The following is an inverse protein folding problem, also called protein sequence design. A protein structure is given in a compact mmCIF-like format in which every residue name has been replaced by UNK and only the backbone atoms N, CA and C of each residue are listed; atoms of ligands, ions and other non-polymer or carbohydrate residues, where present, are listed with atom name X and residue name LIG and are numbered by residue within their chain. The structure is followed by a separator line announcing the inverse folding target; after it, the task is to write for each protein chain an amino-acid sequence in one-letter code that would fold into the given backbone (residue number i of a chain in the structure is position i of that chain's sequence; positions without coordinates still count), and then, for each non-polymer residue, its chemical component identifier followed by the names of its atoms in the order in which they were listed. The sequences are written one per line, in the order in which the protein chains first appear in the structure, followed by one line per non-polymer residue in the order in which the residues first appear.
data_IF_466738921189
#
_entry.id   IF_466738921189
#
_cell.length_a   1.000
_cell.length_b   1.000
_cell.length_c   1.000
_cell.angle_alpha   90.00
_cell.angle_beta   90.00
_cell.angle_gamma   90.00
#
_symmetry.space_group_name_H-M   'P 1'
#
loop_
_entity.id
_entity.type
_entity.pdbx_description
1 polymer ?
#
# COMPACT_ATOMS: atom_id res chain seq x y z
N UNK A 1 -6.98 -18.92 10.05
CA UNK A 1 -7.86 -19.84 9.33
C UNK A 1 -6.79 -21.12 8.72
N UNK A 2 -7.06 -22.37 9.19
CA UNK A 2 -6.18 -23.34 8.65
C UNK A 2 -5.66 -23.04 7.23
N UNK A 3 -4.23 -23.04 7.48
CA UNK A 3 -3.11 -23.30 5.84
C UNK A 3 -3.44 -24.20 5.28
N UNK A 4 -4.19 -25.18 4.57
CA UNK A 4 -4.88 -26.12 3.68
C UNK A 4 -3.04 -26.54 2.91
N UNK A 5 -2.64 -27.57 3.54
CA UNK A 5 -1.56 -28.03 3.27
C UNK A 5 -1.67 -29.50 2.37
N UNK A 6 -1.22 -29.60 1.20
CA UNK A 6 -1.48 -30.88 -0.04
C UNK A 6 0.23 -30.86 0.08
N UNK A 7 -0.12 -32.59 -0.55
CA UNK A 7 1.15 -33.83 -0.23
C UNK A 7 1.53 -33.77 -1.92
N UNK A 8 2.67 -33.39 -2.39
CA UNK A 8 2.90 -33.55 -3.63
C UNK A 8 4.14 -34.20 -3.96
N UNK A 9 4.38 -35.56 -4.37
CA UNK A 9 5.49 -36.58 -4.73
C UNK A 9 6.39 -36.83 -3.26
N UNK A 10 5.40 -36.59 -2.58
CA UNK A 10 5.73 -37.35 -1.21
C UNK A 10 6.68 -35.85 0.04
N UNK A 11 6.41 -34.89 -0.34
CA UNK A 11 6.76 -33.55 0.28
C UNK A 11 5.46 -33.00 0.80
N UNK A 12 5.25 -32.31 1.80
CA UNK A 12 4.33 -31.37 2.44
C UNK A 12 4.85 -30.27 1.56
N UNK A 13 3.25 -29.81 0.86
CA UNK A 13 3.69 -28.73 -0.40
C UNK A 13 2.66 -27.47 0.46
N UNK A 14 3.25 -26.14 1.24
CA UNK A 14 2.24 -25.33 1.68
C UNK A 14 2.16 -24.66 0.53
N UNK A 15 0.68 -24.74 -0.21
CA UNK A 15 0.04 -23.86 -0.74
C UNK A 15 0.37 -22.22 -0.74
N UNK A 16 1.01 -21.61 -1.43
CA UNK A 16 1.46 -20.32 -1.53
C UNK A 16 -0.10 -19.42 -2.04
N UNK A 17 -1.20 -19.37 -1.50
CA UNK A 17 -2.46 -18.91 -1.87
C UNK A 17 -2.06 -17.35 -1.71
N UNK A 18 -1.43 -16.42 -1.42
CA UNK A 18 -0.83 -15.14 -1.79
C UNK A 18 0.23 -15.07 -1.19
N UNK A 19 1.08 -14.04 -0.99
CA UNK A 19 2.48 -13.77 -0.23
C UNK A 19 2.08 -13.16 1.06
N UNK A 20 2.34 -13.70 2.10
CA UNK A 20 2.11 -13.39 3.51
C UNK A 20 2.35 -12.15 3.66
N UNK A 21 1.28 -11.37 4.31
CA UNK A 21 1.21 -10.16 4.59
C UNK A 21 2.78 -9.31 5.29
N UNK A 22 2.42 -8.34 4.68
CA UNK A 22 3.96 -7.93 4.59
C UNK A 22 4.24 -7.32 6.19
N UNK A 23 5.24 -7.95 6.89
CA UNK A 23 5.35 -8.17 8.35
C UNK A 23 5.57 -7.08 9.00
N UNK A 24 6.34 -5.91 7.72
CA UNK A 24 6.94 -4.72 8.49
C UNK A 24 6.06 -3.16 7.98
N UNK A 25 5.23 -2.86 8.46
CA UNK A 25 4.65 -1.80 8.00
C UNK A 25 5.62 -0.35 8.14
N UNK A 26 5.62 0.62 6.97
CA UNK A 26 6.13 1.89 7.19
C UNK A 26 5.43 2.58 8.05
N UNK A 27 6.15 3.48 9.13
CA UNK A 27 5.16 4.11 10.26
C UNK A 27 5.82 5.46 10.28
N UNK A 28 4.80 6.07 10.12
CA UNK A 28 5.57 7.80 10.34
C UNK A 28 4.25 7.93 11.71
N UNK A 29 4.85 9.07 12.32
CA UNK A 29 4.13 9.47 13.75
C UNK A 29 4.43 11.13 13.67
N UNK A 30 3.48 12.03 13.69
CA UNK A 30 3.54 12.75 13.95
C UNK A 30 2.60 13.67 15.30
N UNK A 31 2.80 14.63 16.07
CA UNK A 31 1.53 15.02 17.02
C UNK A 31 0.67 13.65 17.36
N UNK A 32 -0.42 13.92 17.31
CA UNK A 32 -1.62 13.16 17.38
C UNK A 32 -1.98 12.38 15.83
N UNK A 33 -1.53 12.45 14.67
CA UNK A 33 -1.94 11.92 13.54
C UNK A 33 -0.62 10.77 13.46
N UNK A 34 -0.77 9.39 13.20
CA UNK A 34 0.06 8.52 12.64
C UNK A 34 -0.16 7.81 11.33
N UNK A 35 0.66 6.72 11.06
CA UNK A 35 0.12 6.40 9.55
C UNK A 35 0.83 5.37 9.27
N UNK A 36 0.53 3.97 9.47
CA UNK A 36 1.11 2.75 8.83
C UNK A 36 0.69 2.60 7.38
N UNK A 37 1.76 2.08 6.39
CA UNK A 37 1.74 1.89 5.30
C UNK A 37 2.59 0.43 5.51
N UNK A 38 2.00 -0.70 3.46
CA UNK A 38 3.21 -1.06 3.46
C UNK A 38 4.33 -0.54 2.59
N UNK A 39 5.15 -1.55 2.35
CA UNK A 39 6.23 -1.13 1.80
C UNK A 39 6.02 -0.29 -0.07
N UNK A 40 4.98 -0.24 -0.54
CA UNK A 40 4.55 0.26 -1.58
C UNK A 40 4.36 1.58 -1.42
N UNK A 41 4.07 2.09 0.04
CA UNK A 41 3.24 3.26 0.03
C UNK A 41 1.88 2.99 0.85
N UNK A 42 1.52 2.21 0.63
CA UNK A 42 -0.27 2.11 0.78
C UNK A 42 -0.70 1.48 1.88
N UNK A 43 -1.75 1.85 1.95
CA UNK A 43 -3.04 0.96 2.83
C UNK A 43 -3.48 -0.34 1.87
N UNK A 44 -3.80 -1.44 2.01
CA UNK A 44 -3.94 -2.19 1.73
C UNK A 44 -4.90 -3.21 2.27
N UNK A 45 -5.74 -2.73 3.02
CA UNK A 45 -6.22 -3.71 4.45
C UNK A 45 -6.26 -5.35 3.90
N UNK A 46 -6.05 -6.07 5.05
CA UNK A 46 -6.03 -7.53 5.32
C UNK A 46 -6.14 -7.74 7.25
N UNK A 47 -6.92 -8.43 7.37
CA UNK A 47 -7.04 -9.03 8.54
C UNK A 47 -5.67 -9.28 9.69
N UNK A 48 -5.48 -7.85 10.59
CA UNK A 48 -4.71 -7.53 11.45
C UNK A 48 -3.78 -7.25 11.32
N UNK A 49 -3.96 -6.48 9.91
CA UNK A 49 -2.97 -5.49 9.25
C UNK A 49 -2.77 -4.32 9.98
N UNK A 50 -3.21 -3.93 10.69
CA UNK A 50 -3.11 -2.65 11.97
C UNK A 50 -2.49 -1.12 10.90
N UNK A 51 -2.54 -1.24 9.10
CA UNK A 51 -2.78 -0.18 8.36
C UNK A 51 -3.53 0.55 8.23
N UNK A 52 -3.17 1.98 8.13
CA UNK A 52 -4.33 2.68 8.23
C UNK A 52 -3.21 4.03 8.44
N UNK A 53 -3.96 5.45 8.31
CA UNK A 53 -3.81 6.83 8.68
C UNK A 53 -5.00 6.93 10.00
N UNK A 54 -4.39 7.07 10.86
CA UNK A 54 -5.17 7.68 12.26
C UNK A 54 -4.50 8.72 13.06
N UNK A 55 -6.09 8.92 13.31
CA UNK A 55 -6.07 10.44 14.65
C UNK A 55 -6.51 9.75 15.92
N UNK A 56 -6.12 10.67 16.76
CA UNK A 56 -7.01 10.25 18.22
C UNK A 56 -7.43 8.74 18.55
N UNK A 57 -6.62 8.11 18.15
CA UNK A 57 -6.93 6.43 18.29
C UNK A 57 -7.93 5.95 17.28
N UNK A 58 -8.06 6.45 16.24
CA UNK A 58 -8.96 6.56 15.22
C UNK A 58 -8.75 5.93 13.91
N UNK A 59 -8.87 4.93 13.55
CA UNK A 59 -8.64 5.32 11.82
C UNK A 59 -9.51 5.73 10.96
N UNK A 60 -8.94 7.03 10.42
CA UNK A 60 -9.50 7.32 9.91
C UNK A 60 -9.47 7.22 7.75
N UNK A 61 -8.49 6.24 7.79
CA UNK A 61 -8.41 5.92 6.05
C UNK A 61 -7.60 4.44 6.75
N UNK A 62 -8.64 3.51 5.89
CA UNK A 62 -8.44 2.05 6.06
C UNK A 62 -8.06 1.83 4.93
N UNK A 63 -8.23 2.48 3.59
CA UNK A 63 -7.47 2.13 1.82
C UNK A 63 -6.98 3.28 1.72
N UNK A 64 -5.83 3.21 1.05
CA UNK A 64 -5.39 4.05 0.04
C UNK A 64 -4.14 2.95 -0.78
N UNK A 65 -4.71 3.08 -1.87
CA UNK A 65 -4.10 2.30 -2.78
C UNK A 65 -3.65 3.18 -4.42
N UNK A 66 -2.44 2.84 -4.88
CA UNK A 66 -2.26 3.28 -6.35
C UNK A 66 -1.38 2.07 -6.92
N UNK A 67 -2.55 2.87 -8.50
CA UNK A 67 -2.30 1.57 -9.33
C UNK A 67 -1.80 2.50 -10.20
N UNK A 68 -1.34 1.95 -11.39
CA UNK A 68 -0.78 2.38 -12.92
C UNK A 68 -1.54 1.51 -13.98
N UNK A 69 -2.61 1.34 -14.63
CA UNK A 69 -3.02 1.00 -15.85
C UNK A 69 -3.90 0.27 -15.35
N UNK A 70 -4.45 0.09 -13.92
CA UNK A 70 -5.13 -1.41 -13.25
C UNK A 70 -3.99 -2.01 -12.44
N UNK A 71 -2.39 -1.77 -12.31
CA UNK A 71 -1.87 -2.77 -12.14
C UNK A 71 -1.07 -2.14 -10.68
N UNK A 72 -0.05 -2.91 -10.43
CA UNK A 72 0.42 -2.39 -9.05
C UNK A 72 2.10 -2.01 -9.54
N UNK A 73 2.49 -1.10 -9.53
CA UNK A 73 3.56 -0.87 -9.43
C UNK A 73 4.91 -1.66 -8.76
N UNK A 74 6.11 -1.86 -10.25
CA UNK A 74 7.49 -3.02 -9.22
C UNK A 74 7.71 -1.85 -8.23
N UNK A 75 7.60 -2.60 -6.89
CA UNK A 75 8.93 -1.83 -5.74
C UNK A 75 10.53 -1.72 -6.50
N UNK A 76 10.90 -0.53 -6.05
CA UNK A 76 12.87 -0.71 -6.00
C UNK A 76 13.18 -0.12 -4.59
N UNK A 77 12.64 0.75 -3.94
CA UNK A 77 13.42 0.93 -2.83
C UNK A 77 12.03 1.74 -1.59
N UNK A 78 11.99 1.48 -0.12
CA UNK A 78 11.63 2.16 0.97
C UNK A 78 12.39 2.77 1.80
N UNK A 79 12.43 4.19 2.36
CA UNK A 79 12.94 5.07 3.11
C UNK A 79 12.02 5.55 4.25
N UNK A 80 12.09 5.30 5.16
CA UNK A 80 11.47 6.32 6.24
C UNK A 80 12.78 7.06 6.88
N UNK A 81 12.52 8.55 6.87
CA UNK A 81 13.70 9.23 6.74
C UNK A 81 13.69 9.57 8.61
N UNK A 82 14.82 9.17 9.18
CA UNK A 82 15.41 8.92 10.29
C UNK A 82 14.18 9.66 11.46
N UNK A 83 14.11 10.66 11.05
CA UNK A 83 13.20 11.82 12.27
C UNK A 83 11.35 11.13 11.99
N UNK A 84 11.42 9.98 10.90
CA UNK A 84 10.08 9.03 11.26
C UNK A 84 8.81 10.25 10.74
N UNK A 85 9.37 11.40 9.77
CA UNK A 85 8.38 12.28 9.44
C UNK A 85 7.91 11.93 8.01
N UNK A 86 8.85 11.47 7.13
CA UNK A 86 8.94 10.96 5.89
C UNK A 86 8.90 9.75 5.25
N UNK A 87 8.12 9.30 4.66
CA UNK A 87 8.26 8.15 4.12
C UNK A 87 8.41 8.64 2.17
N UNK A 88 9.71 7.93 1.82
CA UNK A 88 9.92 7.83 0.61
C UNK A 88 9.79 6.35 0.26
N UNK A 89 9.10 6.51 -1.25
CA UNK A 89 8.62 5.10 -2.12
C UNK A 89 9.08 5.33 -3.55
N UNK A 90 10.43 4.77 -4.01
CA UNK A 90 10.70 4.50 -5.14
C UNK A 90 10.12 3.06 -6.13
N UNK A 91 9.09 3.60 -7.43
CA UNK A 91 8.56 2.17 -8.02
C UNK A 91 8.85 2.23 -9.20
N UNK A 92 8.39 1.63 -10.32
CA UNK A 92 8.35 1.46 -11.30
C UNK A 92 7.26 0.64 -12.28
N UNK A 93 6.90 0.91 -13.29
CA UNK A 93 5.83 0.27 -13.81
C UNK A 93 6.20 -1.41 -14.32
N UNK A 94 5.00 -1.94 -14.36
CA UNK A 94 5.30 -3.05 -14.34
C UNK A 94 5.02 -3.32 -16.80
N UNK A 95 5.37 -3.86 -17.23
CA UNK A 95 4.74 -4.11 -18.82
C UNK A 95 3.35 -3.69 -18.55
N UNK A 96 2.94 -2.56 -19.55
CA UNK A 96 1.50 -2.26 -19.72
C UNK A 96 1.20 -2.96 -20.76
N UNK A 97 0.32 -3.56 -21.02
CA UNK A 97 -0.31 -4.53 -22.10
C UNK A 97 -2.01 -3.51 -22.70
N UNK A 98 -1.74 -3.62 -24.18
CA UNK A 98 -3.16 -2.91 -24.91
C UNK A 98 -3.52 -3.85 -26.03
N UNK A 99 -4.06 -4.42 -25.92
CA UNK A 99 -4.46 -5.60 -26.66
C UNK A 99 -3.09 -7.07 -26.88
N UNK A 100 -2.94 -7.15 -27.96
CA UNK A 100 -1.65 -8.17 -28.12
C UNK A 100 -0.18 -7.67 -28.06
N UNK A 101 -0.17 -6.55 -27.94
CA UNK A 101 0.83 -5.13 -27.62
C UNK A 101 1.50 -4.96 -25.86
N UNK A 102 2.69 -4.83 -26.01
CA UNK A 102 3.56 -3.98 -25.04
C UNK A 102 3.09 -2.70 -24.98
N UNK A 103 2.34 -1.66 -24.27
CA UNK A 103 2.41 -0.44 -25.35
C UNK A 103 3.02 0.53 -23.84
N UNK A 104 3.68 0.37 -22.63
CA UNK A 104 4.87 0.50 -21.81
C UNK A 104 5.54 -0.59 -21.48
N UNK A 105 6.71 -0.73 -22.08
CA UNK A 105 7.73 -1.63 -21.21
C UNK A 105 8.08 -1.68 -20.00
N UNK A 106 8.04 -2.50 -19.21
CA UNK A 106 8.93 -2.29 -18.17
C UNK A 106 9.83 -1.89 -17.48
N UNK A 107 9.55 -0.74 -16.60
CA UNK A 107 10.73 -0.16 -16.21
C UNK A 107 10.85 1.23 -17.08
N UNK A 108 10.02 1.60 -17.63
CA UNK A 108 10.26 2.92 -18.32
C UNK A 108 10.02 4.17 -17.94
N UNK A 109 9.09 3.98 -17.01
CA UNK A 109 8.31 4.98 -15.93
C UNK A 109 8.90 4.66 -14.76
N UNK A 110 9.43 5.56 -14.48
CA UNK A 110 10.09 5.46 -13.03
C UNK A 110 8.76 6.34 -12.09
N UNK A 111 8.44 6.21 -10.80
CA UNK A 111 7.22 6.78 -9.92
C UNK A 111 8.28 7.03 -8.48
N UNK A 112 8.44 7.80 -8.05
CA UNK A 112 8.79 8.51 -6.63
C UNK A 112 7.17 8.71 -5.86
N UNK A 113 7.13 8.01 -4.51
CA UNK A 113 6.10 8.62 -3.51
C UNK A 113 6.88 9.06 -2.53
N UNK A 114 5.89 10.39 -1.99
CA UNK A 114 6.38 10.70 -0.83
C UNK A 114 5.10 10.93 0.06
N UNK A 115 5.28 10.78 1.26
CA UNK A 115 4.40 10.57 2.05
C UNK A 115 5.11 12.00 3.12
N UNK A 116 4.21 13.01 4.15
CA UNK A 116 4.93 13.80 4.99
C UNK A 116 3.38 13.90 6.13
N UNK A 117 3.13 13.74 7.48
CA UNK A 117 2.83 13.97 8.21
C UNK A 117 3.11 15.57 9.17
N UNK A 118 2.42 16.50 8.58
CA UNK A 118 2.31 17.47 8.88
C UNK A 118 1.71 18.89 9.46
N UNK A 119 1.31 19.31 10.39
CA UNK A 119 0.03 20.34 11.12
C UNK A 119 -1.13 19.72 10.79
N UNK A 120 -1.23 18.03 11.20
CA UNK A 120 -2.75 17.21 11.26
C UNK A 120 -2.83 16.57 9.61
N UNK A 121 -2.03 17.04 9.05
CA UNK A 121 -2.47 16.14 7.70
C UNK A 121 -1.64 15.49 7.10
N UNK A 122 -1.86 14.33 6.30
CA UNK A 122 -1.14 13.44 5.47
C UNK A 122 -1.14 13.72 4.41
N UNK A 123 0.18 14.63 3.88
CA UNK A 123 0.50 14.66 2.54
C UNK A 123 1.03 13.80 1.61
N UNK A 124 0.37 13.60 0.70
CA UNK A 124 1.19 12.47 -0.43
C UNK A 124 1.65 13.46 -1.64
N UNK A 125 2.79 13.40 -2.55
CA UNK A 125 3.48 13.65 -3.80
C UNK A 125 3.79 12.53 -4.53
N UNK A 126 2.79 12.38 -5.48
CA UNK A 126 4.14 11.81 -6.51
C UNK A 126 4.24 11.98 -7.75
N UNK A 127 5.70 11.61 -8.20
CA UNK A 127 5.94 12.34 -9.54
C UNK A 127 6.65 11.14 -10.36
N UNK A 128 6.18 10.68 -11.77
CA UNK A 128 6.46 10.43 -12.87
C UNK A 128 7.45 10.92 -13.56
N UNK A 129 8.11 9.86 -13.76
CA UNK A 129 9.57 10.44 -15.01
C UNK A 129 9.25 9.31 -16.16
N UNK A 130 9.12 9.49 -17.08
CA UNK A 130 9.48 8.64 -18.40
C UNK A 130 10.55 8.61 -18.62
N UNK A 131 11.58 7.24 -18.66
CA UNK A 131 12.87 7.18 -19.00
C UNK A 131 13.22 6.79 -20.86
N UNK A 132 11.94 6.10 -20.85
CA UNK A 132 11.72 5.14 -22.32
C UNK A 132 11.79 6.95 -23.51
N UNK A 133 12.04 6.10 -24.84
CA UNK A 133 12.36 7.35 -25.76
C UNK A 133 11.03 7.67 -26.55
N UNK A 134 9.73 6.95 -26.60
CA UNK A 134 8.59 7.74 -26.75
C UNK A 134 7.79 8.12 -25.56
N UNK A 135 6.78 8.88 -26.23
CA UNK A 135 5.89 9.84 -25.26
C UNK A 135 5.05 8.03 -24.77
N UNK A 136 4.47 8.49 -23.36
CA UNK A 136 3.64 7.20 -22.66
C UNK A 136 2.64 7.62 -22.45
N UNK A 137 1.49 7.16 -22.59
CA UNK A 137 -0.29 7.56 -22.08
C UNK A 137 -0.25 6.47 -20.55
N UNK A 138 -0.81 6.89 -19.70
CA UNK A 138 -0.99 5.96 -18.73
C UNK A 138 -1.83 6.47 -17.84
N UNK A 139 -3.28 5.90 -17.10
CA UNK A 139 -3.64 5.54 -16.03
C UNK A 139 -3.31 5.60 -14.79
N UNK A 140 -2.92 7.03 -13.94
CA UNK A 140 -3.06 6.77 -12.48
C UNK A 140 -4.08 6.79 -11.48
N UNK A 141 -4.13 5.65 -10.94
CA UNK A 141 -5.53 5.26 -10.27
C UNK A 141 -5.03 5.77 -8.39
N UNK A 142 -6.03 6.62 -8.06
CA UNK A 142 -6.33 6.17 -5.94
C UNK A 142 -6.85 5.89 -5.21
N UNK A 143 -7.40 4.46 -4.94
CA UNK A 143 -8.63 4.27 -4.25
C UNK A 143 -8.69 4.37 -2.88
N UNK A 144 -9.53 5.04 -2.45
CA UNK A 144 -9.74 5.37 -0.61
C UNK A 144 -10.71 4.77 0.14
N UNK A 145 -10.58 4.39 0.86
CA UNK A 145 -11.54 4.03 2.06
C UNK A 145 -11.62 3.97 3.67
N UNK A 146 -12.44 4.33 3.76
CA UNK A 146 -12.70 4.80 5.88
C UNK A 146 -13.93 3.81 6.12
N UNK A 147 -13.37 3.39 7.45
CA UNK A 147 -14.18 2.88 8.20
C UNK A 147 -14.14 3.26 10.20
N UNK A 148 -13.41 3.98 10.28
CA UNK A 148 -13.58 4.67 11.65
C UNK A 148 -13.48 4.12 12.32
N UNK A 149 -12.83 2.93 12.32
CA UNK A 149 -12.16 1.45 13.48
C UNK A 149 -11.55 2.15 14.95
N UNK A 150 -11.93 2.10 15.46
CA UNK A 150 -10.90 2.92 16.44
C UNK A 150 -9.72 1.36 16.82
N UNK A 151 -8.68 2.10 17.34
CA UNK A 151 -6.79 0.82 18.00
C UNK A 151 -7.71 -0.53 18.37
N UNK A 152 -8.49 -0.66 18.99
CA UNK A 152 -8.93 -1.58 19.85
C UNK A 152 -9.86 -2.90 19.03
N UNK A 153 -10.59 -2.33 17.95
CA UNK A 153 -11.85 -2.79 16.72
C UNK A 153 -10.45 -3.18 15.75
N UNK A 154 -9.33 -2.60 15.42
CA UNK A 154 -8.31 -3.29 14.52
C UNK A 154 -7.47 -4.49 15.08
N UNK A 155 -7.55 -4.17 16.38
CA UNK A 155 -6.74 -5.08 16.81
C UNK A 155 -7.81 -6.17 17.21
N UNK A 156 -8.79 -6.28 16.80
CA UNK A 156 -9.81 -7.84 16.93
C UNK A 156 -10.60 -7.58 17.83
N UNK A 157 -10.93 -6.55 18.94
CA UNK A 157 -12.00 -6.63 19.87
C UNK A 157 -13.07 -5.57 19.27
N UNK A 158 -14.04 -7.13 19.19
CA UNK A 158 -15.83 -6.13 19.04
C UNK A 158 -16.09 -5.22 19.75
N UNK A 159 -16.78 -4.33 18.82
CA UNK A 159 -17.78 -3.39 19.83
C UNK A 159 -19.16 -3.30 19.17
N UNK A 160 -19.99 -3.49 20.57
CA UNK A 160 -21.73 -3.52 20.54
C UNK A 160 -22.45 -3.34 19.73
N UNK A 161 -21.80 -1.75 19.20
CA UNK A 161 -22.40 -0.97 18.27
C UNK A 161 -21.04 -0.19 17.27
N UNK A 162 -21.78 0.10 15.89
CA UNK A 162 -20.60 0.54 14.82
C UNK A 162 -21.81 2.13 14.69
N UNK A 163 -21.44 3.06 14.31
CA UNK A 163 -21.97 4.41 13.15
C UNK A 163 -22.08 3.78 12.03
N UNK A 164 -23.59 3.86 11.14
CA UNK A 164 -23.36 3.71 9.67
C UNK A 164 -22.34 4.84 9.16
N UNK A 165 -22.58 4.05 8.15
CA UNK A 165 -21.41 4.72 6.49
C UNK A 165 -22.61 5.50 5.79
#
# INVERSE_FOLDING_TARGET
MSHGRIQIDGRWYVLATGAPAEENPQTLKRDALFGCFDRYGDIVPWEGSGLGLYAEDTRYLSRVELRLDGARPLHLNTTVRDDGSVLAVELMNPDIQRGDRIAVPKGSVHLLRRKLLRDGICHEQVRLANHGLEPVELTLELSFDADFADLFEVRGTPRERRGVR
#
